data_IF_730724090439
#
_entry.id   IF_730724090439
#
_cell.length_a   1.000
_cell.length_b   1.000
_cell.length_c   1.000
_cell.angle_alpha   90.00
_cell.angle_beta   90.00
_cell.angle_gamma   90.00
#
_symmetry.space_group_name_H-M   'P 1'
#
loop_
_entity.id
_entity.type
_entity.pdbx_description
1 polymer ?
#
# COMPACT_ATOMS: atom_id res chain seq x y z
N UNK A 1 7.03 -13.75 -3.47
CA UNK A 1 6.64 -12.32 -3.18
C UNK A 1 6.01 -12.74 -2.02
N UNK A 2 6.94 -12.38 -0.21
CA UNK A 2 7.06 -12.04 1.08
C UNK A 2 5.27 -11.90 1.51
N UNK A 3 4.92 -11.41 0.35
CA UNK A 3 3.42 -10.90 0.67
C UNK A 3 2.33 -11.20 0.08
N UNK A 4 1.44 -12.04 0.03
CA UNK A 4 0.38 -12.27 -0.73
C UNK A 4 -0.78 -11.52 -0.37
N UNK A 5 -1.02 -10.63 0.58
CA UNK A 5 -2.27 -9.94 0.57
C UNK A 5 -2.08 -8.05 0.86
N UNK A 6 -2.91 -7.41 0.19
CA UNK A 6 -2.50 -5.97 0.35
C UNK A 6 -3.98 -5.09 1.10
N UNK A 7 -4.00 -4.49 1.62
CA UNK A 7 -4.82 -3.37 2.43
C UNK A 7 -4.71 -2.24 1.36
N UNK A 8 -6.04 -1.41 0.88
CA UNK A 8 -5.73 -0.51 0.17
C UNK A 8 -6.33 0.66 1.15
N UNK A 9 -6.27 2.08 1.66
CA UNK A 9 -6.73 2.76 2.23
C UNK A 9 -7.68 3.87 0.86
N UNK A 10 -8.73 4.39 1.21
CA UNK A 10 -8.82 5.57 0.22
C UNK A 10 -8.61 6.78 0.22
N UNK A 11 -7.73 6.88 1.86
CA UNK A 11 -6.37 8.01 1.36
C UNK A 11 -5.25 7.83 0.63
N UNK A 12 -4.96 6.73 0.08
CA UNK A 12 -3.86 6.39 -1.19
C UNK A 12 -3.12 5.45 0.04
N UNK A 13 -2.66 4.71 0.60
CA UNK A 13 -2.13 4.47 1.57
C UNK A 13 -2.20 2.41 1.45
N UNK A 14 -0.98 2.23 0.52
CA UNK A 14 -1.01 0.49 0.37
C UNK A 14 -0.45 -0.19 1.43
N UNK A 15 -0.78 -1.23 1.94
CA UNK A 15 0.01 -1.77 3.35
C UNK A 15 0.00 -3.36 2.79
N UNK A 16 1.38 -3.83 2.59
CA UNK A 16 1.21 -5.22 2.35
C UNK A 16 0.81 -5.66 3.51
N UNK A 17 0.32 -6.98 3.94
CA UNK A 17 -0.05 -7.92 4.86
C UNK A 17 0.83 -9.07 5.10
N UNK A 18 1.67 -9.35 6.12
CA UNK A 18 1.67 -11.11 6.70
C UNK A 18 1.01 -11.64 7.31
N UNK A 19 0.85 -12.94 6.51
CA UNK A 19 -0.46 -13.73 6.81
C UNK A 19 -0.12 -14.70 8.06
N UNK A 20 1.40 -14.83 8.31
CA UNK A 20 1.90 -15.39 9.56
C UNK A 20 1.74 -14.77 11.07
N UNK A 21 2.05 -13.24 11.10
CA UNK A 21 1.79 -12.78 12.40
C UNK A 21 1.01 -11.62 12.69
N UNK A 22 -0.12 -12.28 11.87
CA UNK A 22 -1.34 -11.13 11.92
C UNK A 22 -2.35 -11.78 12.88
N UNK A 23 -2.41 -11.19 14.12
CA UNK A 23 -3.64 -11.82 15.32
C UNK A 23 -5.11 -11.85 14.62
N UNK A 24 -5.27 -11.24 13.56
CA UNK A 24 -6.81 -11.61 12.98
C UNK A 24 -6.43 -12.00 12.07
N UNK A 25 -7.41 -12.90 11.23
CA UNK A 25 -7.47 -13.82 9.96
C UNK A 25 -7.96 -12.31 9.02
N UNK A 26 -7.11 -11.94 8.06
CA UNK A 26 -7.01 -11.20 7.10
C UNK A 26 -8.50 -10.96 6.43
N UNK A 27 -9.17 -12.30 6.30
CA UNK A 27 -10.72 -12.36 5.51
C UNK A 27 -11.90 -11.48 6.73
N UNK A 28 -11.50 -11.39 8.44
CA UNK A 28 -12.79 -11.33 8.91
C UNK A 28 -11.48 -9.99 9.12
N UNK A 29 -11.37 -8.99 8.31
CA UNK A 29 -10.45 -7.29 8.96
C UNK A 29 -11.48 -6.17 8.47
N UNK A 30 -12.31 -6.98 7.27
CA UNK A 30 -13.73 -5.70 6.70
C UNK A 30 -14.52 -5.61 7.49
N UNK A 31 -14.70 -7.21 8.38
CA UNK A 31 -16.13 -7.14 8.94
C UNK A 31 -16.13 -6.58 10.38
N UNK A 32 -14.50 -7.27 11.23
CA UNK A 32 -14.20 -6.57 12.41
C UNK A 32 -13.71 -5.29 12.66
N UNK A 33 -14.38 -4.44 13.65
CA UNK A 33 -13.97 -3.13 13.91
C UNK A 33 -14.41 -2.26 13.20
N UNK A 34 -15.65 -2.24 12.23
CA UNK A 34 -16.18 -1.43 11.28
C UNK A 34 -15.50 -1.44 10.56
N UNK A 35 -14.65 -2.40 10.21
CA UNK A 35 -13.24 -1.81 8.78
C UNK A 35 -12.07 -0.51 9.35
N UNK A 36 -12.32 0.07 10.76
CA UNK A 36 -11.55 0.54 10.81
C UNK A 36 -10.39 0.38 11.77
N UNK A 37 -8.54 0.35 11.05
CA UNK A 37 -7.45 -0.01 11.45
C UNK A 37 -6.95 1.49 11.76
N UNK A 38 -5.69 1.41 12.90
CA UNK A 38 -5.25 2.41 12.75
C UNK A 38 -3.65 1.91 12.70
N UNK A 39 -2.99 1.67 11.80
CA UNK A 39 -1.24 1.16 10.70
C UNK A 39 -0.13 2.49 11.28
N UNK A 40 0.45 2.25 12.00
CA UNK A 40 1.81 2.66 12.49
C UNK A 40 2.82 1.72 11.72
N UNK A 41 3.46 2.49 10.48
CA UNK A 41 4.51 2.09 9.92
C UNK A 41 6.06 3.15 9.09
N UNK A 42 6.21 2.34 8.36
CA UNK A 42 7.36 3.14 7.55
C UNK A 42 6.96 3.35 6.00
N UNK A 43 6.85 4.52 5.95
CA UNK A 43 6.71 4.52 4.24
C UNK A 43 8.06 4.29 3.58
N UNK A 44 8.03 3.25 2.45
CA UNK A 44 9.12 2.54 1.99
C UNK A 44 9.10 3.10 0.60
N UNK A 45 7.90 3.29 -0.17
CA UNK A 45 8.02 4.11 -1.29
C UNK A 45 6.74 4.52 -1.96
N UNK A 46 6.62 5.54 -3.00
CA UNK A 46 5.62 6.07 -3.03
C UNK A 46 5.75 5.83 -4.59
N UNK A 47 4.42 6.25 -4.89
CA UNK A 47 3.85 5.88 -6.48
C UNK A 47 3.07 6.93 -6.66
N UNK A 48 2.95 7.82 -8.02
CA UNK A 48 2.62 8.67 -8.22
C UNK A 48 3.27 10.42 -9.12
N UNK A 49 2.45 11.28 -8.96
CA UNK A 49 3.08 12.70 -9.21
C UNK A 49 4.50 12.82 -8.54
N UNK A 50 4.48 12.33 -7.59
CA UNK A 50 6.18 12.79 -7.11
C UNK A 50 6.76 11.61 -7.52
N UNK A 51 6.68 11.01 -8.45
CA UNK A 51 7.95 9.55 -9.06
C UNK A 51 8.02 10.03 -10.22
N UNK A 52 9.78 10.40 -9.72
CA UNK A 52 10.62 10.78 -11.16
C UNK A 52 10.85 9.58 -12.01
N UNK A 53 9.84 9.91 -13.36
CA UNK A 53 10.43 8.93 -14.14
C UNK A 53 11.60 8.96 -15.08
N UNK A 54 12.35 10.04 -14.84
CA UNK A 54 13.09 10.21 -15.60
C UNK A 54 14.70 10.73 -14.72
N UNK A 55 14.66 9.49 -13.46
CA UNK A 55 15.96 9.31 -13.15
C UNK A 55 17.39 8.99 -13.95
N UNK A 56 18.18 9.73 -14.28
CA UNK A 56 18.88 9.37 -15.21
C UNK A 56 20.07 8.59 -14.17
N UNK A 57 19.89 8.11 -13.25
CA UNK A 57 20.79 7.29 -12.61
C UNK A 57 19.96 5.91 -12.29
N UNK A 58 18.80 5.40 -13.12
CA UNK A 58 18.04 4.02 -13.15
C UNK A 58 17.41 3.87 -14.46
N UNK A 59 18.40 3.24 -15.35
CA UNK A 59 17.85 2.81 -16.92
C UNK A 59 16.22 1.99 -16.62
N UNK A 60 15.81 1.85 -15.68
CA UNK A 60 14.70 1.05 -15.30
C UNK A 60 13.30 2.41 -14.84
N UNK A 61 13.62 3.32 -14.26
CA UNK A 61 13.04 4.47 -13.80
C UNK A 61 11.47 4.43 -15.18
N UNK A 62 11.50 4.30 -16.19
CA UNK A 62 10.50 4.45 -17.41
C UNK A 62 9.79 3.53 -17.11
N UNK A 63 10.30 2.59 -17.03
CA UNK A 63 9.32 0.98 -16.83
C UNK A 63 8.75 0.75 -15.78
N UNK A 64 9.54 1.14 -14.16
CA UNK A 64 8.84 1.23 -13.13
C UNK A 64 7.56 2.08 -13.03
N UNK A 65 7.77 3.78 -13.80
CA UNK A 65 6.87 4.56 -13.51
C UNK A 65 5.76 3.97 -14.14
N UNK A 66 5.83 3.17 -15.59
CA UNK A 66 4.64 2.94 -16.25
C UNK A 66 3.91 1.63 -15.93
N UNK A 67 4.54 0.74 -15.34
CA UNK A 67 3.88 -0.11 -14.37
C UNK A 67 2.66 0.14 -13.45
N UNK A 68 4.23 0.99 -12.55
CA UNK A 68 2.89 1.93 -11.69
C UNK A 68 1.87 2.81 -11.77
N UNK A 69 1.99 3.21 -12.82
CA UNK A 69 0.86 3.99 -13.53
C UNK A 69 -0.40 3.11 -13.82
N UNK A 70 -0.02 2.41 -14.81
CA UNK A 70 -1.03 0.88 -15.05
C UNK A 70 -1.69 0.34 -13.49
N UNK A 71 -1.15 -0.10 -12.94
CA UNK A 71 -1.57 -0.45 -11.22
C UNK A 71 -1.54 0.46 -10.30
N UNK A 72 -2.17 2.09 -10.72
CA UNK A 72 -2.65 2.55 -9.88
C UNK A 72 -3.88 2.71 -10.59
N UNK A 73 -4.14 2.82 -12.04
CA UNK A 73 -5.36 2.97 -12.43
C UNK A 73 -6.00 2.13 -12.37
N UNK A 74 -5.89 0.69 -11.71
CA UNK A 74 -6.67 -0.78 -11.22
C UNK A 74 -6.95 -0.54 -9.90
N UNK A 75 -6.69 0.42 -9.30
CA UNK A 75 -7.16 1.09 -7.66
C UNK A 75 -8.31 1.29 -7.27
N UNK A 76 -8.75 0.70 -6.44
CA UNK A 76 -10.07 1.93 -6.14
C UNK A 76 -9.49 3.33 -4.89
N UNK A 77 -8.78 3.78 -5.97
CA UNK A 77 -8.98 5.13 -5.02
C UNK A 77 -8.17 6.75 -5.85
N UNK A 78 -8.94 7.61 -5.57
CA UNK A 78 -8.53 8.71 -6.14
C UNK A 78 -7.14 9.49 -6.13
N UNK A 79 -6.87 9.15 -5.34
CA UNK A 79 -5.50 9.81 -4.50
C UNK A 79 -4.08 10.41 -5.50
N UNK A 80 -3.91 10.99 -6.00
CA UNK A 80 -2.63 11.49 -6.76
C UNK A 80 -0.91 10.57 -6.69
N UNK A 81 -0.78 10.52 -5.22
CA UNK A 81 0.09 9.40 -4.35
C UNK A 81 -0.67 8.60 -3.87
N UNK A 82 -0.03 7.16 -4.22
CA UNK A 82 0.04 6.05 -3.56
C UNK A 82 1.64 5.89 -2.40
N UNK A 83 1.05 5.70 -1.52
CA UNK A 83 2.66 5.20 -0.28
C UNK A 83 2.15 4.11 -0.16
N UNK A 84 3.07 3.35 0.08
CA UNK A 84 3.03 2.00 0.60
C UNK A 84 3.99 1.84 1.93
N UNK A 85 2.71 1.79 3.30
CA UNK A 85 3.38 1.62 4.36
C UNK A 85 3.72 0.10 4.92
N UNK A 86 5.19 -0.17 5.02
CA UNK A 86 5.18 -1.31 6.01
C UNK A 86 4.87 -1.62 7.30
N UNK A 87 4.21 -2.04 7.90
CA UNK A 87 3.34 -1.97 9.00
C UNK A 87 4.16 -2.35 10.00
N UNK A 88 4.67 -1.66 10.73
CA UNK A 88 5.19 -1.68 12.07
C UNK A 88 4.15 -2.38 13.55
N UNK A 89 3.25 -2.04 13.29
CA UNK A 89 2.00 -2.17 14.77
C UNK A 89 0.83 -1.61 13.77
N UNK A 90 -0.15 -2.95 14.06
CA UNK A 90 -1.54 -2.36 13.25
C UNK A 90 -3.05 -2.74 14.73
N UNK A 91 -3.59 -1.46 14.79
CA UNK A 91 -4.39 -1.35 15.56
C UNK A 91 -5.99 -1.26 15.42
N UNK A 92 -6.79 -1.89 16.10
CA UNK A 92 -7.64 -2.53 15.46
C UNK A 92 -8.71 -1.25 16.18
N UNK A 93 -9.99 -0.40 15.56
CA UNK A 93 -10.88 0.12 16.27
C UNK A 93 -11.55 -0.60 17.53
N UNK A 94 -12.40 -0.40 18.50
CA UNK A 94 -13.14 -0.51 19.71
C UNK A 94 -14.05 -1.48 18.68
#
# INVERSE_FOLDING_TARGET
MPYNRLLISKDGYLIPLDGQYFRVDPKNLGFRYGGEITCVGIITNIFGEDANPNDSQNVFATLQYAANSALKELLPTTEKNICIVHPIAVYYGE
#
